data_IF_545768656136
#
_entry.id   IF_545768656136
#
_cell.length_a   1.000
_cell.length_b   1.000
_cell.length_c   1.000
_cell.angle_alpha   90.00
_cell.angle_beta   90.00
_cell.angle_gamma   90.00
#
_symmetry.space_group_name_H-M   'P 1'
#
loop_
_entity.id
_entity.type
_entity.pdbx_description
1 polymer ?
#
# COMPACT_ATOMS: atom_id res chain seq x y z
N UNK A 1 -6.67 11.91 18.39
CA UNK A 1 -6.95 11.67 17.08
C UNK A 1 -8.33 11.28 16.36
N UNK A 2 -9.14 11.82 16.20
CA UNK A 2 -10.45 11.12 15.72
C UNK A 2 -10.00 10.38 13.99
N UNK A 3 -10.06 8.75 14.14
CA UNK A 3 -9.43 8.25 13.01
C UNK A 3 -10.48 9.03 11.73
N UNK A 4 -9.59 9.39 10.41
CA UNK A 4 -9.46 9.71 9.25
C UNK A 4 -10.76 8.23 8.40
N UNK A 5 -11.78 7.91 9.07
CA UNK A 5 -12.70 6.87 8.72
C UNK A 5 -14.36 7.68 8.77
N UNK A 6 -14.63 7.84 7.24
CA UNK A 6 -15.48 8.82 6.61
C UNK A 6 -16.55 7.70 7.51
N UNK A 7 -17.20 8.81 8.73
CA UNK A 7 -18.41 8.43 9.56
C UNK A 7 -19.50 8.19 8.52
N UNK A 8 -20.68 8.11 9.35
CA UNK A 8 -22.01 7.61 8.54
C UNK A 8 -22.36 8.59 8.49
N UNK A 9 -22.18 10.09 8.19
CA UNK A 9 -22.95 11.05 7.40
C UNK A 9 -22.34 11.89 6.70
N UNK A 10 -21.02 11.73 6.59
CA UNK A 10 -20.44 11.57 5.55
C UNK A 10 -20.39 10.54 4.32
N UNK A 11 -20.59 9.12 4.70
CA UNK A 11 -21.10 9.01 3.78
C UNK A 11 -22.66 8.32 2.91
N UNK A 12 -23.28 9.24 3.91
CA UNK A 12 -24.32 9.21 3.45
C UNK A 12 -24.81 10.35 2.11
N UNK A 13 -24.26 11.50 2.83
CA UNK A 13 -23.94 12.54 1.63
C UNK A 13 -23.01 12.09 0.66
N UNK A 14 -22.34 11.45 0.10
CA UNK A 14 -21.31 11.01 -0.72
C UNK A 14 -22.83 10.19 -1.61
N UNK A 15 -23.07 9.95 -0.99
CA UNK A 15 -24.48 8.38 -1.38
C UNK A 15 -25.44 9.43 -2.52
N UNK A 16 -26.08 10.46 -1.62
CA UNK A 16 -26.93 11.30 -2.14
C UNK A 16 -26.05 12.03 -3.46
N UNK A 17 -24.89 12.31 -3.39
CA UNK A 17 -24.12 12.99 -4.19
C UNK A 17 -23.77 11.83 -5.52
N UNK A 18 -23.81 11.04 -5.27
CA UNK A 18 -23.71 9.78 -6.74
C UNK A 18 -24.59 9.90 -7.52
N UNK A 19 -25.82 10.38 -7.40
CA UNK A 19 -26.97 10.38 -8.36
C UNK A 19 -26.97 11.37 -8.96
N UNK A 20 -26.83 11.91 -8.35
CA UNK A 20 -26.69 13.86 -9.24
C UNK A 20 -25.90 15.00 -8.31
N UNK A 21 -25.90 16.08 -8.86
CA UNK A 21 -25.43 16.73 -8.35
C UNK A 21 -26.12 18.11 -7.66
N UNK A 22 -26.31 18.28 -5.88
CA UNK A 22 -27.07 18.85 -4.83
C UNK A 22 -27.20 20.03 -4.41
N UNK A 23 -27.33 21.08 -4.56
CA UNK A 23 -27.49 21.91 -3.75
C UNK A 23 -27.78 21.80 -1.82
N UNK A 24 -26.73 22.85 -1.14
CA UNK A 24 -26.75 22.80 0.18
C UNK A 24 -27.99 22.57 0.62
N UNK A 25 -28.84 23.67 0.19
CA UNK A 25 -30.50 23.29 0.97
C UNK A 25 -30.70 22.60 0.68
N UNK A 26 -30.88 21.32 -0.36
CA UNK A 26 -31.25 19.92 -0.32
C UNK A 26 -30.67 19.12 0.43
N UNK A 27 -29.24 19.45 0.53
CA UNK A 27 -28.90 18.27 1.58
C UNK A 27 -29.06 18.64 3.14
N UNK A 28 -29.39 20.15 3.70
CA UNK A 28 -29.80 20.53 4.74
C UNK A 28 -31.42 19.58 4.87
N UNK A 29 -32.49 20.04 3.74
CA UNK A 29 -33.80 19.08 3.77
C UNK A 29 -33.78 17.50 3.92
N UNK A 30 -32.48 17.11 3.82
CA UNK A 30 -32.44 15.44 3.39
C UNK A 30 -31.65 14.43 4.93
N UNK A 31 -31.06 15.46 5.33
CA UNK A 31 -30.00 14.98 6.62
C UNK A 31 -30.79 15.75 7.82
N UNK A 32 -31.23 15.36 8.44
CA UNK A 32 -31.70 15.50 10.14
C UNK A 32 -30.37 15.99 10.66
N UNK A 33 -30.02 16.96 10.65
CA UNK A 33 -28.64 17.55 11.29
C UNK A 33 -28.43 19.39 11.56
N UNK A 34 -27.70 19.86 12.13
CA UNK A 34 -27.44 20.97 11.90
C UNK A 34 -26.87 21.52 10.70
N UNK A 35 -27.36 22.41 10.66
CA UNK A 35 -26.55 23.49 9.23
C UNK A 35 -24.92 23.68 9.37
N UNK A 36 -24.12 23.93 10.87
CA UNK A 36 -23.38 23.41 11.11
C UNK A 36 -22.84 22.11 11.02
N UNK A 37 -23.15 21.20 11.96
CA UNK A 37 -22.41 20.29 11.43
C UNK A 37 -22.11 19.68 10.09
N UNK A 38 -23.42 19.81 8.93
CA UNK A 38 -23.19 19.46 7.47
C UNK A 38 -22.49 20.50 7.18
N UNK A 39 -22.39 21.49 6.84
CA UNK A 39 -21.11 22.09 6.56
C UNK A 39 -19.49 21.96 7.15
N UNK A 40 -19.56 21.68 8.10
CA UNK A 40 -17.70 20.89 8.79
C UNK A 40 -17.97 19.30 7.69
N UNK A 41 -18.93 18.70 7.95
CA UNK A 41 -18.45 17.42 7.38
C UNK A 41 -18.31 18.13 5.13
N UNK A 42 -19.14 18.64 5.13
CA UNK A 42 -18.63 19.03 3.39
C UNK A 42 -17.35 19.86 3.16
N UNK A 43 -16.97 20.74 4.07
CA UNK A 43 -15.83 20.92 4.55
C UNK A 43 -14.52 20.20 4.40
N UNK A 44 -14.53 19.19 5.41
CA UNK A 44 -13.71 17.98 5.14
C UNK A 44 -13.68 16.81 3.86
N UNK A 45 -15.21 16.63 3.27
CA UNK A 45 -14.77 15.76 2.17
C UNK A 45 -14.51 16.85 1.22
N UNK A 46 -14.76 18.00 0.89
CA UNK A 46 -14.02 18.70 -0.35
C UNK A 46 -12.19 18.64 0.09
N UNK A 47 -11.96 19.15 1.37
CA UNK A 47 -10.58 18.61 2.00
C UNK A 47 -9.90 17.76 1.42
N UNK A 48 -10.65 16.90 1.29
CA UNK A 48 -10.28 15.45 1.30
C UNK A 48 -10.60 14.97 -0.61
N UNK A 49 -11.17 16.08 -1.22
CA UNK A 49 -11.00 15.90 -2.73
C UNK A 49 -11.95 15.02 -3.11
N UNK A 50 -12.87 14.74 -2.21
CA UNK A 50 -14.22 13.31 -2.66
C UNK A 50 -15.39 14.18 -3.26
N UNK A 51 -15.42 15.37 -2.75
CA UNK A 51 -16.25 16.29 -3.01
C UNK A 51 -15.89 18.07 -3.55
N UNK A 52 -16.90 18.17 -4.58
CA UNK A 52 -16.58 20.10 -5.00
C UNK A 52 -17.51 20.57 -5.11
N UNK A 53 -17.32 21.71 -4.90
CA UNK A 53 -18.49 23.24 -4.99
C UNK A 53 -18.54 23.68 -6.72
N UNK A 54 -19.29 22.97 -7.19
CA UNK A 54 -20.18 23.83 -8.56
C UNK A 54 -21.13 25.09 -8.46
N UNK A 55 -20.78 25.64 -9.17
CA UNK A 55 -22.26 26.75 -9.91
C UNK A 55 -22.50 27.44 -8.48
N UNK A 56 -21.41 27.83 -7.44
CA UNK A 56 -21.66 28.55 -6.07
C UNK A 56 -21.99 27.83 -4.76
N UNK A 57 -23.25 27.35 -5.01
CA UNK A 57 -23.73 26.45 -3.55
C UNK A 57 -24.23 24.99 -3.97
N UNK A 58 -24.21 24.43 -5.15
CA UNK A 58 -23.75 22.85 -5.42
C UNK A 58 -23.09 22.18 -5.50
N UNK A 59 -22.84 21.39 -4.80
CA UNK A 59 -22.09 19.85 -4.96
C UNK A 59 -21.84 18.94 -5.69
N UNK A 60 -20.54 18.02 -6.33
CA UNK A 60 -20.59 17.10 -6.94
C UNK A 60 -19.66 16.42 -6.54
N UNK A 61 -19.49 14.51 -6.38
CA UNK A 61 -18.83 13.91 -6.36
C UNK A 61 -17.55 14.16 -7.61
N UNK A 62 -16.46 14.12 -6.76
CA UNK A 62 -15.34 13.88 -7.48
C UNK A 62 -15.32 12.78 -7.76
N UNK A 63 -13.92 12.52 -8.95
CA UNK A 63 -13.51 11.01 -9.28
C UNK A 63 -13.07 10.13 -7.83
N UNK A 64 -12.56 10.38 -7.12
CA UNK A 64 -12.36 10.20 -5.77
C UNK A 64 -13.02 9.85 -4.53
N UNK A 65 -14.15 10.78 -4.78
CA UNK A 65 -15.69 10.07 -4.04
C UNK A 65 -16.38 8.43 -4.49
N UNK A 66 -16.38 8.77 -5.68
CA UNK A 66 -17.02 7.73 -6.55
C UNK A 66 -15.99 6.65 -6.25
N UNK A 67 -14.88 6.22 -6.70
CA UNK A 67 -14.02 5.29 -6.15
C UNK A 67 -14.27 4.58 -4.62
N UNK A 68 -13.85 6.20 -3.90
CA UNK A 68 -14.61 5.75 -2.10
C UNK A 68 -15.64 4.98 -1.67
N UNK A 69 -16.72 5.36 -2.46
CA UNK A 69 -18.10 4.95 -2.58
C UNK A 69 -18.71 3.53 -2.72
N UNK A 70 -17.78 3.15 -3.95
CA UNK A 70 -17.47 1.81 -4.75
C UNK A 70 -16.52 1.21 -4.15
N UNK A 71 -16.03 1.59 -3.19
CA UNK A 71 -15.08 0.61 -2.23
C UNK A 71 -15.93 0.41 -0.82
N UNK A 72 -16.39 -1.04 -1.09
CA UNK A 72 -17.15 -1.20 -0.03
C UNK A 72 -17.18 -0.83 1.51
N UNK A 73 -18.14 -0.60 2.10
CA UNK A 73 -18.19 0.45 3.63
C UNK A 73 -17.31 -0.20 4.56
N UNK A 74 -16.70 -1.69 4.17
CA UNK A 74 -15.90 -2.09 5.24
C UNK A 74 -14.38 -2.01 4.83
N UNK A 75 -13.70 -1.02 3.97
CA UNK A 75 -12.48 -1.00 3.73
C UNK A 75 -11.97 -2.04 2.91
N UNK A 76 -12.92 -2.90 1.69
CA UNK A 76 -12.09 -4.06 1.67
C UNK A 76 -11.93 -3.65 0.12
N UNK A 77 -10.56 -3.20 0.11
CA UNK A 77 -9.93 -3.20 -1.26
C UNK A 77 -11.17 -4.09 -2.25
N UNK A 78 -11.62 -3.37 -3.20
CA UNK A 78 -12.04 -4.04 -4.45
C UNK A 78 -11.64 -4.49 -5.09
N UNK A 79 -10.49 -5.84 -4.85
CA UNK A 79 -10.13 -5.98 -5.82
C UNK A 79 -10.03 -6.39 -7.16
N UNK A 80 -11.25 -6.72 -7.54
CA UNK A 80 -11.60 -6.79 -8.54
C UNK A 80 -11.59 -5.54 -10.05
N UNK A 81 -10.68 -4.58 -9.49
CA UNK A 81 -10.39 -3.83 -10.20
C UNK A 81 -9.31 -3.93 -11.01
N UNK A 82 -8.19 -4.88 -10.09
CA UNK A 82 -7.21 -5.37 -10.34
C UNK A 82 -7.04 -6.66 -10.92
N UNK A 83 -8.39 -7.40 -11.06
CA UNK A 83 -8.25 -8.33 -11.28
C UNK A 83 -8.81 -8.43 -12.93
N UNK A 84 -7.86 -9.64 -13.74
CA UNK A 84 -8.44 -9.54 -15.27
C UNK A 84 -9.56 -10.02 -15.45
N UNK A 85 -10.40 -9.80 -16.16
CA UNK A 85 -11.73 -10.07 -16.67
C UNK A 85 -12.10 -11.38 -16.98
N UNK A 86 -10.76 -12.55 -17.67
CA UNK A 86 -10.97 -13.81 -17.53
C UNK A 86 -10.62 -14.30 -15.92
N UNK A 87 -10.16 -13.93 -15.51
CA UNK A 87 -10.06 -14.75 -13.93
C UNK A 87 -11.11 -14.19 -13.11
N UNK A 88 -11.85 -12.73 -12.94
CA UNK A 88 -12.93 -12.50 -12.35
C UNK A 88 -14.29 -13.65 -12.74
N UNK A 89 -14.88 -13.67 -13.91
CA UNK A 89 -15.48 -14.76 -14.98
C UNK A 89 -15.41 -16.39 -14.01
N UNK A 90 -13.58 -16.44 -13.91
CA UNK A 90 -13.68 -17.64 -13.46
C UNK A 90 -14.33 -17.74 -12.14
N UNK A 91 -13.90 -16.89 -11.33
CA UNK A 91 -14.02 -16.84 -10.08
C UNK A 91 -15.52 -16.49 -9.44
N UNK A 92 -16.45 -16.13 -10.62
CA UNK A 92 -18.02 -15.88 -10.55
C UNK A 92 -18.74 -17.19 -10.90
N UNK A 93 -17.86 -18.13 -11.61
CA UNK A 93 -18.20 -19.58 -11.75
C UNK A 93 -18.15 -20.48 -10.43
N UNK A 94 -16.86 -20.29 -9.95
CA UNK A 94 -17.26 -21.13 -8.66
C UNK A 94 -18.00 -20.96 -7.81
N UNK A 95 -19.17 -21.85 -7.33
CA UNK A 95 -20.16 -21.59 -6.53
C UNK A 95 -19.44 -21.47 -5.30
N UNK A 96 -19.31 -20.44 -5.21
CA UNK A 96 -18.58 -19.64 -3.68
C UNK A 96 -19.42 -18.79 -3.33
N UNK A 97 -19.27 -18.52 -1.64
CA UNK A 97 -20.38 -17.40 -1.60
C UNK A 97 -19.57 -15.77 -1.47
N UNK A 98 -20.38 -14.81 -1.31
CA UNK A 98 -19.72 -13.53 -1.34
C UNK A 98 -18.02 -13.85 -0.93
N UNK A 99 -18.06 -14.02 0.18
CA UNK A 99 -17.19 -13.52 1.46
C UNK A 99 -16.06 -14.63 1.02
N UNK A 100 -16.27 -16.07 0.48
CA UNK A 100 -15.00 -16.74 -0.27
C UNK A 100 -14.69 -16.28 -1.33
N UNK A 101 -15.52 -15.73 -2.05
CA UNK A 101 -15.17 -15.04 -3.65
C UNK A 101 -14.30 -14.24 -3.14
N UNK A 102 -14.58 -13.09 -2.44
CA UNK A 102 -13.17 -11.78 -2.08
C UNK A 102 -12.12 -12.58 -1.25
N UNK A 103 -11.87 -13.88 -1.09
CA UNK A 103 -10.84 -14.71 -0.20
C UNK A 103 -10.18 -14.97 -1.27
N UNK A 104 -10.84 -15.73 -2.34
CA UNK A 104 -10.47 -16.22 -3.38
C UNK A 104 -9.46 -14.83 -4.32
N UNK A 105 -10.27 -13.98 -4.71
CA UNK A 105 -9.77 -12.07 -5.32
C UNK A 105 -8.52 -12.03 -4.82
N UNK A 106 -8.48 -11.71 -2.90
CA UNK A 106 -7.18 -11.59 -2.38
C UNK A 106 -6.06 -12.41 -2.54
N UNK A 107 -6.12 -13.51 -2.96
CA UNK A 107 -5.08 -14.48 -2.86
C UNK A 107 -4.66 -14.26 -4.47
N UNK A 108 -4.96 -14.30 -5.11
CA UNK A 108 -5.02 -13.97 -6.59
C UNK A 108 -4.25 -12.61 -6.55
N UNK A 109 -4.91 -11.45 -6.47
CA UNK A 109 -3.78 -10.53 -6.42
C UNK A 109 -2.95 -10.43 -5.44
N UNK A 110 -2.63 -11.00 -4.69
CA UNK A 110 -0.91 -10.87 -4.00
C UNK A 110 -0.16 -12.14 -4.87
N UNK A 111 -0.33 -13.10 -5.74
CA UNK A 111 -0.12 -13.77 -6.81
C UNK A 111 0.26 -12.45 -7.98
N UNK A 112 -0.47 -11.92 -8.12
CA UNK A 112 -0.27 -11.22 -9.14
C UNK A 112 0.57 -10.03 -9.09
N UNK A 113 0.52 -9.43 -7.99
CA UNK A 113 1.52 -8.36 -7.50
C UNK A 113 2.59 -9.57 -7.08
N UNK A 114 3.13 -10.44 -6.48
CA UNK A 114 4.35 -10.70 -6.20
C UNK A 114 4.86 -11.52 -7.25
N UNK A 115 4.37 -12.35 -8.07
CA UNK A 115 4.73 -13.61 -8.83
C UNK A 115 4.31 -14.55 -8.60
N UNK A 116 5.44 -15.10 -7.78
CA UNK A 116 5.20 -16.45 -6.91
C UNK A 116 4.88 -16.26 -5.04
N UNK A 117 4.22 -17.20 -4.71
CA UNK A 117 3.91 -17.67 -3.22
C UNK A 117 4.36 -19.05 -2.64
N UNK A 118 4.99 -19.17 -1.74
CA UNK A 118 4.28 -20.47 -0.92
C UNK A 118 3.46 -20.71 -0.25
N UNK A 119 2.83 -21.64 -0.63
CA UNK A 119 0.89 -21.78 -0.12
C UNK A 119 1.08 -21.01 1.61
N UNK A 120 2.32 -20.93 2.11
CA UNK A 120 2.70 -20.95 3.98
C UNK A 120 2.25 -18.67 3.83
N UNK A 121 3.36 -18.52 2.92
CA UNK A 121 3.05 -17.28 2.73
C UNK A 121 1.45 -16.20 2.12
N UNK A 122 0.68 -17.56 1.29
CA UNK A 122 -0.60 -16.98 0.84
C UNK A 122 -1.26 -17.11 2.07
N UNK A 123 -1.17 -17.58 3.17
CA UNK A 123 -2.17 -17.97 4.11
C UNK A 123 -1.79 -16.94 5.00
N UNK A 124 -0.30 -16.96 5.30
CA UNK A 124 0.06 -15.43 6.42
C UNK A 124 -0.53 -14.28 5.72
N UNK A 125 -0.53 -13.76 4.52
CA UNK A 125 -0.42 -12.70 3.47
C UNK A 125 -2.16 -12.46 3.29
N UNK A 126 -2.91 -13.34 3.43
CA UNK A 126 -4.10 -13.36 2.90
C UNK A 126 -5.33 -13.69 3.72
N UNK A 127 -4.85 -14.58 4.78
CA UNK A 127 -6.16 -14.91 6.07
C UNK A 127 -6.86 -14.03 6.65
N UNK A 128 -6.00 -13.24 7.13
CA UNK A 128 -5.76 -12.40 8.23
C UNK A 128 -6.68 -10.58 7.79
N UNK A 129 -7.22 -10.60 5.96
CA UNK A 129 -7.29 -9.88 5.47
C UNK A 129 -8.78 -10.43 4.80
N UNK A 130 -8.99 -11.38 4.51
CA UNK A 130 -10.23 -12.60 4.24
C UNK A 130 -10.51 -13.33 4.73
N UNK A 131 -10.74 -13.96 5.70
CA UNK A 131 -11.09 -15.24 6.38
C UNK A 131 -12.23 -16.19 5.97
N UNK A 132 -13.24 -14.87 5.38
CA UNK A 132 -14.77 -16.06 4.86
C UNK A 132 -15.64 -17.06 5.67
N UNK A 133 -15.33 -16.36 6.94
CA UNK A 133 -15.95 -17.09 8.21
C UNK A 133 -15.34 -18.50 8.77
N UNK A 134 -14.32 -18.79 8.24
CA UNK A 134 -13.06 -19.77 8.75
C UNK A 134 -12.40 -19.61 9.77
N UNK A 135 -12.93 -20.52 10.41
CA UNK A 135 -11.87 -20.36 12.50
C UNK A 135 -10.40 -20.58 12.18
N UNK A 136 -9.79 -21.44 11.48
CA UNK A 136 -8.27 -21.15 10.95
C UNK A 136 -7.74 -21.46 9.39
N UNK A 137 -6.70 -20.67 9.57
CA UNK A 137 -6.01 -20.51 8.22
C UNK A 137 -6.36 -21.96 7.17
N UNK A 138 -5.83 -22.91 8.05
CA UNK A 138 -5.46 -24.73 7.43
C UNK A 138 -6.86 -25.07 6.82
N UNK A 139 -8.19 -24.62 7.69
CA UNK A 139 -9.61 -24.91 7.06
C UNK A 139 -10.17 -24.07 6.18
N UNK A 140 -9.77 -22.94 5.88
CA UNK A 140 -9.60 -21.96 5.29
C UNK A 140 -9.35 -21.89 3.51
N UNK A 141 -7.89 -22.39 3.95
CA UNK A 141 -7.17 -22.67 2.91
C UNK A 141 -7.33 -24.11 1.92
N UNK A 142 -7.37 -25.29 2.81
CA UNK A 142 -7.96 -26.62 2.59
C UNK A 142 -9.47 -26.36 1.64
N UNK A 143 -10.13 -25.92 2.16
CA UNK A 143 -11.77 -25.85 2.15
C UNK A 143 -12.18 -24.60 1.32
N UNK A 144 -11.65 -24.01 0.63
CA UNK A 144 -11.90 -22.55 0.12
C UNK A 144 -10.66 -22.44 -0.97
N UNK A 145 -9.74 -22.03 -0.64
CA UNK A 145 -8.53 -21.34 -1.71
C UNK A 145 -7.90 -22.61 -2.50
N UNK A 146 -7.81 -23.57 -1.79
CA UNK A 146 -6.99 -24.73 -2.55
C UNK A 146 -7.36 -24.78 -3.75
N UNK A 147 -8.07 -25.54 -4.39
CA UNK A 147 -8.89 -25.85 -5.44
C UNK A 147 -9.64 -24.25 -6.24
N UNK A 148 -10.29 -23.56 -5.21
CA UNK A 148 -10.45 -22.05 -6.62
C UNK A 148 -9.43 -22.09 -7.16
N UNK A 149 -8.02 -21.47 -6.70
CA UNK A 149 -6.90 -21.24 -7.08
C UNK A 149 -6.60 -21.79 -8.18
N UNK A 150 -6.45 -23.56 -7.85
CA UNK A 150 -6.04 -24.66 -9.00
C UNK A 150 -6.81 -23.99 -10.34
N UNK A 151 -7.87 -23.62 -10.02
CA UNK A 151 -9.58 -23.35 -11.16
C UNK A 151 -9.05 -22.17 -12.06
N UNK A 152 -8.42 -21.54 -11.14
CA UNK A 152 -7.92 -19.72 -12.08
C UNK A 152 -7.11 -19.69 -13.47
N UNK A 153 -7.51 -18.98 -14.23
CA UNK A 153 -6.39 -19.10 -15.11
C UNK A 153 -5.65 -18.29 -14.87
N UNK A 154 -4.11 -18.18 -15.33
CA UNK A 154 -2.91 -17.52 -15.22
C UNK A 154 -2.23 -17.69 -13.84
N UNK A 155 -3.48 -19.24 -12.84
CA UNK A 155 -2.32 -19.66 -11.90
C UNK A 155 -2.07 -20.76 -12.33
N UNK A 156 -0.73 -21.29 -12.17
CA UNK A 156 0.13 -22.32 -12.19
C UNK A 156 0.47 -23.06 -10.67
N UNK A 157 -0.35 -23.85 -10.00
CA UNK A 157 -0.58 -24.50 -9.15
C UNK A 157 0.73 -25.23 -8.83
N UNK A 158 1.37 -25.69 -7.67
CA UNK A 158 2.60 -26.31 -7.43
C UNK A 158 2.73 -27.43 -7.64
N UNK A 159 3.68 -28.46 -8.81
CA UNK A 159 3.60 -29.32 -9.52
C UNK A 159 3.84 -30.64 -8.27
N UNK A 160 2.81 -31.67 -8.02
CA UNK A 160 2.84 -32.44 -7.13
C UNK A 160 4.14 -33.51 -7.38
N UNK A 161 4.49 -33.35 -8.29
CA UNK A 161 5.08 -34.82 -8.76
C UNK A 161 6.80 -34.22 -9.00
N UNK A 162 7.04 -32.53 -8.57
CA UNK A 162 8.10 -31.75 -8.74
C UNK A 162 9.69 -32.26 -8.26
N UNK A 163 9.91 -33.53 -7.79
CA UNK A 163 11.03 -33.93 -7.28
C UNK A 163 12.34 -33.00 -8.18
N UNK A 164 13.34 -33.09 -7.32
CA UNK A 164 14.39 -32.05 -7.86
C UNK A 164 15.31 -32.75 -9.04
N UNK A 165 14.92 -32.58 -10.08
CA UNK A 165 15.74 -32.68 -11.18
C UNK A 165 16.05 -31.40 -12.65
N UNK A 166 16.93 -30.66 -11.44
CA UNK A 166 18.14 -29.62 -12.15
C UNK A 166 18.98 -28.59 -11.30
N UNK A 167 19.71 -28.99 -10.59
CA UNK A 167 20.80 -27.49 -10.30
C UNK A 167 21.54 -28.38 -11.14
N UNK A 168 22.12 -27.92 -12.04
CA UNK A 168 23.56 -27.95 -12.94
C UNK A 168 24.91 -28.79 -11.89
N UNK A 169 24.73 -29.83 -11.88
CA UNK A 169 26.22 -30.60 -10.85
C UNK A 169 27.36 -29.97 -11.89
N UNK A 170 27.92 -29.25 -11.26
CA UNK A 170 29.59 -29.47 -11.22
C UNK A 170 30.06 -27.91 -10.06
N UNK A 171 30.14 -28.98 -9.40
CA UNK A 171 31.50 -28.93 -8.43
C UNK A 171 31.58 -30.35 -7.09
N UNK A 172 32.73 -31.01 -7.84
CA UNK A 172 32.95 -32.15 -7.35
C UNK A 172 33.98 -31.82 -5.60
N UNK A 173 33.74 -32.02 -4.73
CA UNK A 173 34.12 -32.12 -3.15
C UNK A 173 33.57 -30.77 -2.21
N UNK A 174 32.61 -31.89 -0.99
CA UNK A 174 32.85 -31.76 0.13
C UNK A 174 31.82 -32.63 0.47
N UNK A 175 32.23 -33.46 1.86
CA UNK A 175 31.75 -33.66 3.11
C UNK A 175 30.46 -33.99 3.22
N UNK A 176 30.08 -34.80 2.99
CA UNK A 176 28.55 -35.53 3.61
C UNK A 176 28.43 -34.89 5.42
N UNK A 177 27.62 -33.58 5.48
CA UNK A 177 26.27 -33.59 6.25
C UNK A 177 25.01 -33.84 5.54
N UNK A 178 24.60 -35.39 6.28
CA UNK A 178 22.80 -35.73 6.10
C UNK A 178 22.55 -33.92 6.78
N UNK A 179 22.22 -33.06 5.37
CA UNK A 179 21.26 -31.77 5.49
C UNK A 179 19.72 -32.17 5.33
N UNK A 180 18.98 -32.70 6.02
CA UNK A 180 17.50 -32.53 6.11
C UNK A 180 16.96 -31.34 4.96
N UNK A 181 16.90 -31.99 3.67
CA UNK A 181 15.78 -31.66 2.20
C UNK A 181 14.62 -31.55 3.29
N UNK A 182 14.53 -29.74 3.26
CA UNK A 182 13.27 -29.72 4.21
C UNK A 182 12.49 -29.48 2.44
N UNK A 183 11.04 -30.02 2.90
CA UNK A 183 10.05 -30.47 1.74
C UNK A 183 9.95 -29.09 0.79
N UNK A 184 10.20 -29.29 -0.46
CA UNK A 184 10.27 -27.86 -0.85
C UNK A 184 8.71 -27.57 -0.89
N UNK A 185 8.78 -26.11 -0.40
CA UNK A 185 7.54 -25.66 0.04
C UNK A 185 6.33 -25.39 -1.43
N UNK A 186 5.53 -25.30 -1.55
CA UNK A 186 4.33 -25.68 -2.63
C UNK A 186 3.77 -24.51 -3.00
N UNK A 187 4.91 -24.00 -4.17
CA UNK A 187 5.43 -22.78 -5.03
C UNK A 187 4.19 -22.68 -5.83
N UNK A 188 3.22 -21.41 -6.18
CA UNK A 188 2.54 -20.91 -6.57
C UNK A 188 2.75 -20.06 -7.67
N UNK A 189 2.59 -19.79 -8.72
CA UNK A 189 3.13 -18.81 -9.49
C UNK A 189 1.82 -18.44 -10.54
N UNK A 190 2.10 -17.04 -10.66
CA UNK A 190 1.28 -16.14 -11.78
C UNK A 190 1.77 -15.90 -13.18
N UNK A 191 1.11 -16.32 -14.09
CA UNK A 191 1.77 -16.79 -15.13
C UNK A 191 2.27 -15.82 -16.21
N UNK A 192 1.80 -14.44 -15.95
CA UNK A 192 2.10 -13.30 -16.57
C UNK A 192 3.17 -12.40 -15.64
N UNK A 193 3.73 -11.16 -15.95
CA UNK A 193 4.84 -10.47 -15.97
C UNK A 193 4.21 -9.95 -14.15
N UNK A 194 4.68 -10.30 -13.40
CA UNK A 194 4.04 -9.83 -11.99
C UNK A 194 4.32 -8.11 -11.48
N UNK A 195 3.14 -7.20 -11.19
CA UNK A 195 3.09 -6.58 -10.93
C UNK A 195 4.40 -5.32 -10.75
N UNK A 196 5.09 -6.08 -9.84
CA UNK A 196 6.35 -5.37 -9.89
C UNK A 196 7.51 -5.64 -11.04
N UNK A 197 7.41 -6.83 -11.26
CA UNK A 197 8.54 -6.62 -12.82
C UNK A 197 7.74 -5.79 -13.89
N UNK A 198 6.56 -5.17 -13.77
CA UNK A 198 6.53 -4.45 -15.13
C UNK A 198 6.76 -2.80 -15.18
N UNK A 199 8.23 -2.74 -14.08
CA UNK A 199 8.46 -1.83 -14.19
C UNK A 199 10.14 -1.68 -15.08
N UNK A 200 10.03 -3.14 -15.91
CA UNK A 200 11.43 -3.00 -16.29
C UNK A 200 11.79 -3.01 -17.67
N UNK A 201 10.54 -2.42 -18.49
CA UNK A 201 10.53 -2.06 -20.17
C UNK A 201 10.70 -0.62 -20.06
N UNK A 202 11.39 0.15 -19.20
CA UNK A 202 12.20 1.12 -19.58
C UNK A 202 13.19 0.93 -19.37
N UNK A 203 14.24 0.29 -20.34
CA UNK A 203 15.56 -0.16 -20.63
C UNK A 203 16.01 -0.62 -19.37
N UNK A 204 15.39 -1.26 -18.35
CA UNK A 204 16.20 -2.01 -17.07
C UNK A 204 17.56 -3.05 -17.27
N UNK A 205 18.93 -2.09 -17.96
CA UNK A 205 19.70 -2.91 -19.03
C UNK A 205 21.21 -1.84 -18.23
N UNK A 206 21.24 -0.61 -17.51
CA UNK A 206 22.02 -0.59 -16.35
C UNK A 206 21.85 -0.97 -15.01
N UNK A 207 22.30 -2.44 -14.91
CA UNK A 207 22.29 -2.64 -13.12
C UNK A 207 22.99 -1.93 -12.41
N UNK A 208 22.25 -1.28 -11.68
CA UNK A 208 22.99 -0.36 -10.84
C UNK A 208 24.47 -1.50 -9.63
N UNK A 209 25.42 -1.21 -9.96
CA UNK A 209 26.73 -1.84 -9.36
C UNK A 209 26.21 -1.90 -8.13
N UNK A 210 26.26 -3.27 -7.79
CA UNK A 210 25.85 -3.68 -6.61
C UNK A 210 26.12 -3.37 -5.64
N UNK A 211 25.24 -1.72 -4.95
CA UNK A 211 25.33 -1.73 -3.76
C UNK A 211 23.71 -2.01 -3.52
N UNK A 212 23.41 -2.46 -2.10
CA UNK A 212 21.93 -2.77 -2.25
C UNK A 212 21.42 -1.56 -1.34
N UNK A 213 20.61 -0.16 -1.97
CA UNK A 213 20.17 0.26 -1.47
C UNK A 213 19.01 -0.63 -0.66
N UNK A 214 19.00 -0.70 0.61
CA UNK A 214 17.96 -1.96 0.85
C UNK A 214 16.10 -1.78 1.12
N UNK A 215 15.63 -0.74 0.27
CA UNK A 215 14.33 0.03 0.80
C UNK A 215 13.96 0.32 -0.81
N UNK A 216 12.71 0.13 -1.67
CA UNK A 216 12.15 0.38 -3.07
C UNK A 216 11.50 1.78 -2.39
N UNK A 217 11.12 2.41 -1.24
CA UNK A 217 10.28 3.58 -1.16
C UNK A 217 10.99 4.44 -0.01
N UNK A 218 11.12 5.39 0.24
CA UNK A 218 10.78 6.06 1.60
C UNK A 218 9.96 5.35 3.01
N UNK A 219 8.42 5.84 2.77
CA UNK A 219 7.66 5.41 3.18
C UNK A 219 8.15 3.57 3.84
N UNK A 220 8.60 2.47 2.80
CA UNK A 220 8.87 1.21 3.48
C UNK A 220 10.21 1.02 4.07
N UNK A 221 11.30 2.37 3.78
CA UNK A 221 12.38 2.40 4.66
C UNK A 221 12.26 2.75 6.28
N UNK A 222 10.88 3.44 6.35
CA UNK A 222 10.01 4.44 7.47
C UNK A 222 9.32 3.29 8.54
N UNK A 223 9.11 2.73 7.66
CA UNK A 223 8.27 0.88 8.09
C UNK A 223 8.94 0.03 8.43
N UNK A 224 10.00 -0.25 8.40
CA UNK A 224 11.07 -1.06 8.55
C UNK A 224 11.87 -1.14 9.51
N UNK A 225 11.49 -0.09 10.07
CA UNK A 225 12.63 0.71 10.83
C UNK A 225 12.81 0.39 12.20
N UNK A 226 14.24 -0.26 13.00
CA UNK A 226 13.84 -1.25 14.31
C UNK A 226 13.65 0.16 15.40
N UNK A 227 13.80 1.34 14.77
CA UNK A 227 13.63 2.61 15.99
C UNK A 227 11.73 2.28 16.79
N UNK A 228 11.74 2.72 18.20
CA UNK A 228 10.64 3.29 19.00
C UNK A 228 8.87 3.46 17.99
N UNK A 229 8.04 3.43 18.48
CA UNK A 229 6.65 3.99 17.68
C UNK A 229 7.01 5.17 17.38
N UNK A 230 7.90 5.98 19.08
CA UNK A 230 7.44 7.44 18.67
C UNK A 230 8.35 7.99 17.77
N UNK A 231 9.63 7.19 17.15
CA UNK A 231 10.96 8.00 16.67
C UNK A 231 10.06 7.31 15.38
N UNK A 232 9.52 6.81 14.90
CA UNK A 232 8.84 6.04 13.66
C UNK A 232 7.41 7.32 13.53
N UNK A 233 7.34 7.53 14.51
CA UNK A 233 5.83 8.67 14.10
C UNK A 233 6.85 9.90 14.02
N UNK A 234 7.67 10.60 14.46
CA UNK A 234 7.93 11.53 14.50
C UNK A 234 8.80 11.71 12.95
N UNK A 235 9.67 10.78 12.41
CA UNK A 235 10.33 10.75 11.17
C UNK A 235 9.52 11.13 10.37
N UNK A 236 7.99 9.93 10.21
CA UNK A 236 7.07 10.20 9.19
C UNK A 236 6.12 11.73 9.32
N UNK A 237 6.75 12.36 10.71
CA UNK A 237 5.70 13.89 10.17
C UNK A 237 6.68 15.03 10.16
N UNK A 238 8.15 14.69 10.23
CA UNK A 238 9.25 15.30 9.47
C UNK A 238 8.99 14.84 7.91
N UNK A 239 8.95 13.75 7.67
CA UNK A 239 9.24 13.43 6.14
C UNK A 239 7.75 13.80 5.55
N UNK A 240 6.73 13.78 5.99
CA UNK A 240 5.20 14.97 5.67
C UNK A 240 5.92 16.49 5.22
N UNK A 241 6.55 16.76 5.98
CA UNK A 241 6.85 18.58 6.45
C UNK A 241 8.03 18.35 4.74
N UNK A 242 8.52 17.62 4.58
CA UNK A 242 9.78 17.45 4.00
C UNK A 242 9.06 17.43 2.49
N UNK A 243 8.11 16.02 2.25
CA UNK A 243 7.77 15.59 1.23
C UNK A 243 6.76 17.13 0.34
N UNK A 244 6.11 17.61 1.32
CA UNK A 244 5.00 18.60 0.69
C UNK A 244 5.59 20.35 0.73
N UNK A 245 7.13 20.26 0.49
CA UNK A 245 8.15 21.51 0.94
C UNK A 245 8.87 20.86 -0.57
N UNK A 246 9.10 20.04 -0.66
CA UNK A 246 10.17 19.74 -1.96
C UNK A 246 11.31 19.63 -0.68
N UNK A 247 11.53 20.74 -0.33
CA UNK A 247 12.69 21.64 0.64
C UNK A 247 12.82 21.60 2.10
N UNK A 248 13.34 21.30 3.08
CA UNK A 248 13.34 21.86 4.37
C UNK A 248 15.02 21.69 5.24
N UNK A 249 14.78 23.04 5.66
CA UNK A 249 16.26 22.97 6.50
C UNK A 249 15.94 21.96 7.89
N UNK A 250 16.84 21.75 8.61
CA UNK A 250 17.03 21.44 10.04
C UNK A 250 16.07 22.25 10.92
N UNK A 251 16.54 23.20 10.91
CA UNK A 251 15.79 24.07 11.68
C UNK A 251 14.00 24.37 11.28
N UNK A 252 13.98 24.23 10.19
CA UNK A 252 12.02 24.25 9.81
C UNK A 252 11.76 22.71 10.07
N UNK A 253 12.49 21.65 10.12
CA UNK A 253 11.67 20.37 10.45
C UNK A 253 12.16 20.28 12.17
N UNK A 254 12.82 21.25 12.86
CA UNK A 254 12.37 20.79 14.16
C UNK A 254 11.84 22.10 14.53
N UNK A 255 11.71 23.40 14.28
CA UNK A 255 10.21 24.26 14.43
C UNK A 255 9.53 23.49 14.59
N UNK A 256 8.75 22.79 13.36
CA UNK A 256 7.61 22.75 12.98
C UNK A 256 7.16 21.37 13.87
N UNK A 257 8.17 19.93 14.11
CA UNK A 257 7.64 18.54 14.02
C UNK A 257 8.30 18.29 15.74
N UNK A 258 9.27 19.12 16.51
CA UNK A 258 10.17 18.42 17.56
C UNK A 258 8.98 19.25 18.67
N UNK A 259 8.29 19.78 18.54
CA UNK A 259 7.67 20.83 20.10
C UNK A 259 6.41 19.73 20.08
N UNK A 260 5.61 19.03 18.92
CA UNK A 260 4.80 17.78 18.77
C UNK A 260 5.04 15.94 19.27
N UNK A 261 6.21 16.14 18.36
CA UNK A 261 7.11 14.83 18.38
C UNK A 261 8.29 14.81 18.72
N UNK A 262 8.69 14.52 19.90
CA UNK A 262 10.14 14.58 20.02
C UNK A 262 11.29 13.74 20.61
N UNK A 263 9.88 12.43 20.07
CA UNK A 263 10.69 10.66 20.60
C UNK A 263 11.60 10.57 21.28
N UNK A 264 11.07 11.55 22.93
CA UNK A 264 12.34 11.35 24.09
C UNK A 264 13.63 11.73 23.67
N UNK A 265 13.93 12.54 22.86
CA UNK A 265 15.01 13.49 22.74
C UNK A 265 14.66 14.67 23.58
N UNK A 266 15.62 14.88 24.39
CA UNK A 266 15.96 15.90 25.36
C UNK A 266 16.68 17.54 24.73
N UNK A 267 16.31 17.62 23.84
CA UNK A 267 16.81 18.40 22.56
C UNK A 267 16.49 18.51 20.99
N UNK A 268 16.16 19.60 20.69
CA UNK A 268 15.60 19.63 19.11
C UNK A 268 17.16 19.19 18.33
N UNK A 269 18.67 19.76 19.03
CA UNK A 269 19.54 19.38 17.93
C UNK A 269 19.79 17.62 18.46
N UNK A 270 19.49 17.18 19.24
CA UNK A 270 19.84 15.57 19.50
C UNK A 270 19.14 15.10 18.25
N UNK A 271 17.63 15.44 18.45
CA UNK A 271 16.40 15.34 17.70
C UNK A 271 16.79 15.11 16.03
N UNK A 272 17.16 16.16 16.03
CA UNK A 272 18.18 16.66 14.51
C UNK A 272 19.13 15.35 13.85
N UNK A 273 20.01 15.34 14.94
CA UNK A 273 21.09 14.45 14.63
C UNK A 273 20.83 13.07 14.34
N UNK A 274 19.44 12.43 15.45
CA UNK A 274 19.00 11.25 14.81
C UNK A 274 18.25 11.15 13.63
N UNK A 275 17.61 12.25 13.49
CA UNK A 275 16.85 12.68 12.35
C UNK A 275 17.54 12.83 10.77
N UNK A 276 18.98 13.22 11.09
CA UNK A 276 19.75 13.27 10.15
C UNK A 276 20.72 11.70 9.80
N UNK A 277 20.78 11.16 10.32
CA UNK A 277 20.66 9.48 10.14
C UNK A 277 19.62 8.79 9.76
N UNK A 278 18.43 8.77 9.53
CA UNK A 278 17.07 8.40 9.47
C UNK A 278 17.36 8.76 8.31
N UNK A 279 17.28 10.19 7.54
CA UNK A 279 17.30 10.88 6.10
C UNK A 279 18.50 10.04 5.32
N UNK A 280 19.27 9.97 5.57
CA UNK A 280 20.51 9.62 4.92
C UNK A 280 20.15 7.65 4.45
N UNK A 281 19.87 7.44 5.40
CA UNK A 281 19.88 5.95 4.85
C UNK A 281 18.40 5.69 4.14
N UNK A 282 17.47 7.00 3.68
CA UNK A 282 16.52 6.89 2.79
C UNK A 282 16.26 7.14 1.33
N UNK A 283 15.74 6.25 0.54
CA UNK A 283 15.93 6.77 -0.88
C UNK A 283 15.31 7.68 -1.19
N UNK A 284 16.08 8.31 -1.99
CA UNK A 284 15.02 9.96 -2.55
C UNK A 284 15.52 11.37 -1.74
N UNK A 285 15.60 10.85 -0.29
CA UNK A 285 16.22 12.37 0.09
C UNK A 285 17.48 12.30 -0.01
N UNK A 286 17.98 13.78 -0.02
CA UNK A 286 19.40 13.96 -0.43
C UNK A 286 19.57 15.17 0.46
N UNK A 287 21.25 15.35 1.14
CA UNK A 287 21.41 16.17 2.02
C UNK A 287 21.41 17.43 0.89
N UNK A 288 20.61 19.05 1.18
CA UNK A 288 21.26 20.12 0.32
C UNK A 288 21.86 20.97 1.12
N UNK A 289 23.32 20.86 0.14
CA UNK A 289 24.74 21.39 0.74
C UNK A 289 24.06 22.99 0.67
N UNK A 290 22.78 23.50 0.31
CA UNK A 290 23.03 24.80 -0.51
C UNK A 290 23.62 25.97 0.25
N UNK A 291 23.62 25.91 1.43
CA UNK A 291 24.10 27.12 2.65
C UNK A 291 24.92 26.65 4.04
N UNK A 292 26.34 27.09 3.70
CA UNK A 292 27.49 26.81 4.34
C UNK A 292 27.68 27.06 5.70
N UNK A 293 26.09 27.17 6.14
CA UNK A 293 25.38 27.08 7.81
C UNK A 293 24.69 26.44 8.02
N UNK A 294 23.52 25.52 7.59
CA UNK A 294 22.56 24.58 7.63
C UNK A 294 22.20 23.78 6.81
N UNK A 295 22.44 22.43 7.41
CA UNK A 295 22.06 21.32 7.04
C UNK A 295 20.44 21.32 6.81
N UNK A 296 19.69 20.82 5.38
CA UNK A 296 18.57 20.89 4.88
C UNK A 296 18.81 19.51 4.05
N UNK A 297 17.40 19.32 3.58
CA UNK A 297 17.24 17.86 3.09
C UNK A 297 16.50 17.78 2.05
N UNK A 298 16.36 17.93 0.69
CA UNK A 298 15.98 17.65 -0.60
C UNK A 298 15.09 16.25 -0.62
N UNK A 299 13.67 16.49 -1.10
CA UNK A 299 12.99 15.10 -1.37
C UNK A 299 12.46 15.32 -3.03
N UNK A 300 13.45 14.37 -3.66
CA UNK A 300 12.92 14.05 -5.30
C UNK A 300 11.98 12.71 -5.27
N UNK A 301 10.90 13.10 -5.98
CA UNK A 301 9.82 12.01 -6.03
C UNK A 301 10.99 11.22 -7.49
N UNK A 302 11.21 10.25 -7.73
CA UNK A 302 11.92 9.35 -8.44
C UNK A 302 11.25 9.38 -9.87
N UNK A 303 9.79 10.04 -10.14
CA UNK A 303 9.01 10.11 -10.71
C UNK A 303 9.49 11.61 -11.79
N UNK A 304 9.87 12.87 -11.27
CA UNK A 304 10.14 13.25 -11.96
C UNK A 304 11.62 13.90 -12.61
N UNK A 305 12.52 12.91 -11.94
CA UNK A 305 13.57 12.88 -12.53
C UNK A 305 13.60 12.14 -14.28
N UNK A 306 13.09 11.22 -14.62
CA UNK A 306 13.03 10.76 -16.14
C UNK A 306 12.29 11.70 -17.18
N UNK A 307 11.67 12.95 -16.84
CA UNK A 307 11.20 14.00 -17.68
C UNK A 307 11.72 15.10 -18.42
N UNK A 308 13.04 15.35 -17.79
CA UNK A 308 13.82 16.56 -18.98
C UNK A 308 15.24 15.89 -18.98
N UNK A 309 15.14 15.36 -19.86
CA UNK A 309 16.65 15.58 -20.29
C UNK A 309 16.42 15.57 -22.10
N UNK A 310 16.34 16.85 -22.58
CA UNK A 310 16.37 17.68 -24.21
C UNK A 310 18.17 17.19 -24.45
#
# INVERSE_FOLDING_TARGET
>A
MSSNTLDALGRAILETLEEETVTFDTLEATFDTSQETLESHLAQLIDNALVRKVNGDEYELTDNGRRLLRATPFGARDNRIDIPPPVERSIEGLSLTPDEAQAVRTAFSFLAYWGNATTAELVDGCYSESPAGYETPEQWWATCLEDSLRELPLVTPPDPDATVSSAPSSQPNSSASDECSAPIAELWMYERTPVIERLEDEDGRDAPESDPEPFGSVRHGLENRTESDAERTAARVAFGVLFDQGTATAFELAERVYADYPAEYDSSDAWVAWLSDVFDDLPGIERDEKTDAEIGWKYESALESDGLGE
#
